data_IF_744043067870
#
_entry.id   IF_744043067870
#
_cell.length_a   1.000
_cell.length_b   1.000
_cell.length_c   1.000
_cell.angle_alpha   90.00
_cell.angle_beta   90.00
_cell.angle_gamma   90.00
#
_symmetry.space_group_name_H-M   'P 1'
#
loop_
_entity.id
_entity.type
_entity.pdbx_description
1 polymer ?
#
# COMPACT_ATOMS: atom_id res chain seq x y z
N UNK A 1 -9.26 10.77 12.27
CA UNK A 1 -7.92 11.01 13.17
C UNK A 1 -8.25 12.31 14.08
N UNK A 2 -7.84 11.93 15.24
CA UNK A 2 -8.25 12.98 16.07
C UNK A 2 -9.45 12.71 17.33
N UNK A 3 -9.99 11.80 16.81
CA UNK A 3 -11.48 11.46 18.48
C UNK A 3 -11.15 10.98 19.15
N UNK A 4 -11.60 11.49 20.27
CA UNK A 4 -11.36 11.04 21.79
C UNK A 4 -12.83 10.28 22.44
N UNK A 5 -13.37 9.86 21.52
CA UNK A 5 -14.41 8.87 22.33
C UNK A 5 -15.01 8.23 21.09
N UNK A 6 -15.88 7.03 21.18
CA UNK A 6 -16.65 6.27 20.53
C UNK A 6 -17.41 7.04 19.70
N UNK A 7 -18.22 7.74 20.40
CA UNK A 7 -19.03 8.39 19.69
C UNK A 7 -18.53 9.95 18.55
N UNK A 8 -17.43 10.22 19.06
CA UNK A 8 -16.71 11.46 18.23
C UNK A 8 -16.21 10.43 17.08
N UNK A 9 -16.01 9.42 17.53
CA UNK A 9 -15.51 8.27 15.80
C UNK A 9 -16.80 8.42 14.81
N UNK A 10 -18.29 7.61 15.66
CA UNK A 10 -19.15 7.24 15.00
C UNK A 10 -19.56 8.41 13.92
N UNK A 11 -19.51 9.79 14.70
CA UNK A 11 -20.19 10.88 14.38
C UNK A 11 -19.23 10.99 13.19
N UNK A 12 -17.73 11.26 13.22
CA UNK A 12 -17.09 11.54 12.04
C UNK A 12 -16.89 10.85 10.62
N UNK A 13 -16.79 9.40 11.32
CA UNK A 13 -17.55 8.71 9.97
C UNK A 13 -18.38 8.65 9.54
N UNK A 14 -20.07 8.88 9.61
CA UNK A 14 -21.19 9.49 9.37
C UNK A 14 -20.92 10.15 8.68
N UNK A 15 -20.32 11.74 9.06
CA UNK A 15 -19.97 12.64 8.18
C UNK A 15 -19.75 12.76 7.17
N UNK A 16 -18.17 11.82 7.12
CA UNK A 16 -17.42 11.49 6.04
C UNK A 16 -18.49 10.40 5.13
N UNK A 17 -19.17 9.49 5.59
CA UNK A 17 -19.58 8.85 4.60
C UNK A 17 -20.84 9.88 3.70
N UNK A 18 -21.85 10.97 4.37
CA UNK A 18 -22.37 11.32 4.16
C UNK A 18 -21.80 12.94 2.62
N UNK A 19 -20.95 13.15 3.32
CA UNK A 19 -19.66 14.27 1.96
C UNK A 19 -20.07 13.22 1.57
N UNK A 20 -19.41 12.35 1.61
CA UNK A 20 -18.80 11.63 -0.06
C UNK A 20 -19.96 11.12 -1.06
N UNK A 21 -20.96 10.65 -0.54
CA UNK A 21 -22.24 9.91 -0.95
C UNK A 21 -21.93 8.76 -0.82
N UNK A 22 -21.35 7.90 0.37
CA UNK A 22 -20.82 6.57 0.25
C UNK A 22 -21.63 5.62 0.39
N UNK A 23 -21.84 4.75 -0.79
CA UNK A 23 -23.07 3.63 -0.57
C UNK A 23 -22.71 2.35 -0.50
N UNK A 24 -23.40 1.31 -0.33
CA UNK A 24 -23.57 -0.03 0.06
C UNK A 24 -22.65 -1.00 -0.86
N UNK A 25 -22.49 -0.86 -1.89
CA UNK A 25 -21.51 -1.29 -2.40
C UNK A 25 -19.87 -0.53 -2.24
N UNK A 26 -19.70 0.32 -1.65
CA UNK A 26 -18.20 0.90 -0.72
C UNK A 26 -17.88 0.67 0.50
N UNK A 27 -16.95 1.13 0.93
CA UNK A 27 -16.51 0.74 2.38
C UNK A 27 -16.77 2.40 2.97
N UNK A 28 -16.60 2.44 4.43
CA UNK A 28 -16.00 3.27 5.11
C UNK A 28 -15.21 2.90 5.92
N UNK A 29 -14.07 4.07 6.10
CA UNK A 29 -12.50 3.35 6.60
C UNK A 29 -12.65 4.69 7.15
N UNK A 30 -12.17 4.59 8.68
CA UNK A 30 -11.31 5.12 9.35
C UNK A 30 -10.27 4.77 9.83
N UNK A 31 -8.97 5.53 9.76
CA UNK A 31 -7.54 5.21 10.09
C UNK A 31 -7.03 6.35 11.60
N UNK A 32 -5.80 5.62 11.87
CA UNK A 32 -5.21 6.12 13.24
C UNK A 32 -6.34 6.64 14.52
N UNK A 33 -6.88 5.49 14.47
CA UNK A 33 -7.66 6.00 16.15
C UNK A 33 -6.26 5.20 16.97
N UNK A 34 -6.65 5.72 18.01
CA UNK A 34 -5.98 4.95 19.78
C UNK A 34 -6.14 4.81 20.64
N UNK A 35 -7.00 3.51 21.35
CA UNK A 35 -7.79 3.10 22.38
C UNK A 35 -7.05 4.07 23.57
N UNK A 36 -5.67 4.37 24.09
CA UNK A 36 -5.40 5.21 24.85
C UNK A 36 -5.64 6.34 24.38
N UNK A 37 -6.18 7.61 23.76
CA UNK A 37 -6.60 8.34 23.75
C UNK A 37 -7.90 8.72 23.73
N UNK A 38 -8.95 7.52 23.56
CA UNK A 38 -9.93 7.53 24.07
C UNK A 38 -10.61 7.54 25.37
N UNK A 39 -12.01 8.26 25.60
CA UNK A 39 -12.67 8.24 26.50
C UNK A 39 -12.60 6.78 27.63
N UNK A 40 -13.33 5.55 26.72
CA UNK A 40 -13.43 4.62 27.07
C UNK A 40 -12.09 3.77 27.47
N UNK A 41 -10.85 4.19 27.33
CA UNK A 41 -9.40 3.40 27.40
C UNK A 41 -9.44 2.02 26.99
N UNK A 42 -10.37 1.72 25.59
CA UNK A 42 -10.77 0.24 24.99
C UNK A 42 -10.90 0.44 23.55
N UNK A 43 -10.27 -0.92 22.72
CA UNK A 43 -10.71 -0.41 21.43
C UNK A 43 -12.49 -0.37 21.17
N UNK A 44 -13.07 -0.36 20.12
CA UNK A 44 -14.43 -0.03 19.84
C UNK A 44 -14.62 -1.39 19.59
N UNK A 45 -15.82 -1.75 19.37
CA UNK A 45 -16.25 -3.30 19.06
C UNK A 45 -16.90 -2.97 17.57
N UNK A 46 -17.29 -4.16 17.27
CA UNK A 46 -18.67 -4.06 15.82
C UNK A 46 -19.44 -3.49 16.49
N UNK A 47 -20.35 -3.92 17.78
CA UNK A 47 -21.69 -2.45 18.00
C UNK A 47 -21.19 -1.20 17.77
N UNK A 48 -20.02 -0.85 18.18
CA UNK A 48 -19.61 1.08 17.81
C UNK A 48 -19.87 0.85 16.22
N UNK A 49 -19.22 0.41 15.47
CA UNK A 49 -18.96 0.35 13.93
C UNK A 49 -20.75 0.33 13.70
N UNK A 50 -21.48 -0.38 13.85
CA UNK A 50 -22.51 -0.55 13.24
C UNK A 50 -23.77 0.59 13.66
N UNK A 51 -23.36 1.60 14.49
CA UNK A 51 -24.08 2.92 14.95
C UNK A 51 -23.00 3.53 13.84
N UNK A 52 -22.33 3.51 13.10
CA UNK A 52 -22.17 4.25 11.71
C UNK A 52 -22.98 3.85 10.39
N UNK A 53 -23.10 2.48 10.81
CA UNK A 53 -24.01 1.80 9.49
C UNK A 53 -23.65 0.38 9.66
N UNK A 54 -25.31 -0.02 9.26
CA UNK A 54 -25.66 -1.70 9.23
C UNK A 54 -25.44 -2.68 7.88
N UNK A 55 -25.22 -1.41 6.91
CA UNK A 55 -25.48 -1.77 5.39
C UNK A 55 -24.29 -1.40 4.61
N UNK A 56 -23.53 -0.29 4.54
CA UNK A 56 -22.33 -0.22 4.74
C UNK A 56 -21.13 -1.31 5.50
N UNK A 57 -20.27 -1.95 4.48
CA UNK A 57 -19.02 -2.29 5.66
C UNK A 57 -18.28 -1.17 6.05
N UNK A 58 -18.26 -1.22 7.54
CA UNK A 58 -17.21 -0.11 8.11
C UNK A 58 -16.24 -0.88 8.95
N UNK A 59 -14.67 0.08 8.53
CA UNK A 59 -13.43 -0.62 9.10
C UNK A 59 -13.00 0.72 9.62
N UNK A 60 -12.43 0.25 11.11
CA UNK A 60 -11.35 1.58 11.32
C UNK A 60 -9.98 0.82 11.67
N UNK A 61 -9.13 1.28 11.49
CA UNK A 61 -7.42 0.91 11.46
C UNK A 61 -7.09 1.98 12.63
N UNK A 62 -5.98 0.97 13.54
CA UNK A 62 -5.64 1.34 14.66
C UNK A 62 -4.50 2.48 14.13
N UNK A 63 -3.85 3.58 14.92
CA UNK A 63 -2.72 4.04 14.25
C UNK A 63 -1.31 3.24 14.72
N UNK A 64 -1.24 1.91 15.51
CA UNK A 64 -0.22 1.25 14.92
C UNK A 64 0.15 0.30 13.45
N UNK A 65 -1.25 0.41 12.90
CA UNK A 65 -1.26 -0.34 11.86
C UNK A 65 -1.31 -1.92 11.80
N UNK A 66 -1.06 -2.20 13.07
CA UNK A 66 -1.49 -3.67 13.08
C UNK A 66 -2.40 -4.33 14.16
N UNK A 67 -3.48 -3.54 14.09
CA UNK A 67 -5.17 -3.69 14.46
C UNK A 67 -6.06 -2.81 13.72
N UNK A 68 -6.89 -3.39 13.39
CA UNK A 68 -8.44 -2.76 13.01
C UNK A 68 -9.88 -3.64 13.73
N UNK A 69 -10.54 -2.67 13.42
CA UNK A 69 -12.24 -3.26 14.13
C UNK A 69 -12.68 -2.74 12.44
N UNK A 70 -13.88 -4.04 12.35
CA UNK A 70 -14.57 -4.51 11.86
C UNK A 70 -16.19 -4.14 12.64
N UNK A 71 -17.14 -3.67 11.32
CA UNK A 71 -18.43 -3.68 11.80
C UNK A 71 -19.42 -5.22 11.29
N UNK A 72 -20.76 -5.44 11.85
CA UNK A 72 -20.80 -6.66 12.01
C UNK A 72 -21.43 -7.12 10.05
N UNK A 73 -21.24 -5.90 9.25
CA UNK A 73 -21.66 -6.20 7.73
C UNK A 73 -20.40 -6.42 7.20
N UNK A 74 -18.87 -6.03 7.82
CA UNK A 74 -17.64 -6.34 7.00
C UNK A 74 -17.51 -7.30 7.49
N UNK A 75 -17.99 -7.99 8.93
CA UNK A 75 -17.37 -9.45 9.14
C UNK A 75 -18.57 -10.32 8.44
N UNK A 76 -19.63 -9.96 7.88
CA UNK A 76 -20.48 -11.17 7.29
C UNK A 76 -19.61 -11.42 5.87
N UNK A 77 -18.65 -10.16 5.11
CA UNK A 77 -18.82 -10.38 4.02
C UNK A 77 -17.16 -10.93 4.07
N UNK A 78 -16.47 -11.52 5.00
CA UNK A 78 -15.28 -11.94 5.47
C UNK A 78 -15.22 -13.24 5.53
N UNK A 79 -16.75 -13.93 6.00
CA UNK A 79 -16.63 -15.14 6.98
C UNK A 79 -15.92 -15.23 7.68
N UNK A 80 -15.82 -14.12 8.78
CA UNK A 80 -14.89 -14.55 10.05
C UNK A 80 -16.13 -14.94 11.26
N UNK A 81 -16.21 -15.85 11.88
CA UNK A 81 -17.48 -16.64 12.61
C UNK A 81 -16.98 -16.89 13.48
N UNK A 82 -18.31 -17.45 14.65
CA UNK A 82 -17.44 -17.87 15.95
C UNK A 82 -16.54 -19.69 15.64
N UNK A 83 -16.21 -20.11 14.63
CA UNK A 83 -15.80 -21.17 14.26
C UNK A 83 -14.32 -21.04 14.01
N UNK A 84 -13.96 -19.95 13.33
CA UNK A 84 -13.02 -19.60 12.45
C UNK A 84 -12.05 -18.91 13.45
N UNK A 85 -10.98 -19.83 13.86
CA UNK A 85 -9.48 -20.21 14.84
C UNK A 85 -8.75 -18.76 14.59
N UNK A 86 -8.05 -18.18 15.58
CA UNK A 86 -7.21 -17.43 15.64
C UNK A 86 -6.07 -18.24 14.09
N UNK A 87 -5.38 -17.45 13.04
CA UNK A 87 -4.32 -17.78 12.35
C UNK A 87 -3.10 -17.55 13.09
N UNK A 88 -2.26 -18.26 12.78
CA UNK A 88 -0.67 -17.85 13.29
C UNK A 88 0.05 -16.71 13.21
N UNK A 89 0.28 -16.76 14.48
CA UNK A 89 0.92 -15.08 14.61
C UNK A 89 -0.47 -13.74 14.49
N UNK A 90 -1.36 -14.03 14.71
CA UNK A 90 -2.88 -13.01 14.77
C UNK A 90 -3.90 -13.84 15.43
N UNK A 91 -5.02 -12.56 15.95
CA UNK A 91 -5.87 -12.64 16.88
C UNK A 91 -7.08 -12.16 16.42
N UNK A 92 -8.20 -13.08 16.41
CA UNK A 92 -9.78 -12.59 16.14
C UNK A 92 -10.37 -12.12 17.46
N UNK A 93 -10.48 -10.67 17.88
CA UNK A 93 -11.13 -10.34 19.12
C UNK A 93 -12.85 -11.18 19.51
N UNK A 94 -13.30 -11.44 20.66
CA UNK A 94 -14.84 -12.22 20.94
C UNK A 94 -15.19 -11.51 22.00
N UNK A 95 -16.75 -11.47 22.12
CA UNK A 95 -17.34 -11.17 23.26
C UNK A 95 -17.25 -11.66 24.39
N UNK A 96 -17.98 -10.86 25.13
CA UNK A 96 -17.89 -12.38 26.26
C UNK A 96 -18.45 -13.24 26.71
N UNK A 97 -18.63 -13.72 25.27
CA UNK A 97 -19.23 -15.29 25.41
C UNK A 97 -18.28 -16.37 25.07
N UNK A 98 -16.93 -15.47 24.63
CA UNK A 98 -15.77 -16.02 24.45
C UNK A 98 -15.93 -16.48 23.18
N UNK A 99 -17.00 -16.61 21.96
CA UNK A 99 -16.66 -17.40 20.62
C UNK A 99 -17.32 -16.46 19.69
N UNK A 100 -18.34 -15.54 19.91
CA UNK A 100 -18.76 -14.42 19.20
C UNK A 100 -17.96 -13.51 18.59
N UNK A 101 -17.18 -13.19 17.78
CA UNK A 101 -16.23 -12.28 17.03
C UNK A 101 -16.77 -10.63 17.26
N UNK A 102 -16.34 -9.96 17.86
CA UNK A 102 -16.56 -8.63 18.06
C UNK A 102 -15.98 -7.70 16.97
N UNK A 103 -15.13 -7.95 16.06
CA UNK A 103 -15.09 -7.06 15.10
C UNK A 103 -13.54 -6.76 15.04
N UNK A 104 -13.19 -7.18 16.35
CA UNK A 104 -11.25 -6.82 16.42
C UNK A 104 -10.34 -7.88 15.83
N UNK A 105 -9.19 -7.15 15.04
CA UNK A 105 -8.44 -7.78 14.36
C UNK A 105 -7.04 -7.70 14.44
N UNK A 106 -5.61 -8.25 15.12
CA UNK A 106 -4.58 -7.95 15.47
C UNK A 106 -3.61 -8.90 14.70
N UNK A 107 -2.69 -8.18 14.02
CA UNK A 107 -1.69 -8.64 13.28
C UNK A 107 -1.64 -9.20 11.69
N UNK A 108 -1.10 -8.54 10.59
CA UNK A 108 -1.25 -9.00 9.31
C UNK A 108 -2.53 -10.05 9.11
N UNK A 109 -1.79 -11.07 9.34
CA UNK A 109 -2.69 -12.43 9.31
C UNK A 109 -3.79 -12.83 9.11
N UNK A 110 -4.66 -11.75 10.59
CA UNK A 110 -6.18 -11.91 10.91
C UNK A 110 -6.46 -10.88 10.20
N UNK A 111 -5.56 -9.21 9.86
CA UNK A 111 -6.30 -8.29 8.99
C UNK A 111 -6.61 -8.53 7.81
N UNK A 112 -5.82 -9.35 6.67
CA UNK A 112 -5.56 -9.78 5.48
C UNK A 112 -7.26 -10.01 4.73
N UNK A 113 -8.04 -10.67 5.56
CA UNK A 113 -9.38 -11.22 5.09
C UNK A 113 -10.30 -9.97 5.49
N UNK A 114 -10.08 -9.14 6.34
CA UNK A 114 -10.59 -8.04 5.99
C UNK A 114 -10.50 -6.83 4.75
N UNK A 115 -9.12 -7.10 4.85
CA UNK A 115 -8.31 -5.81 3.80
C UNK A 115 -8.72 -6.42 2.49
N UNK A 116 -9.11 -7.96 2.56
CA UNK A 116 -9.08 -8.51 0.44
C UNK A 116 -10.76 -8.06 0.71
N UNK A 117 -11.94 -7.69 1.55
CA UNK A 117 -13.21 -7.04 1.09
C UNK A 117 -13.04 -5.55 1.20
N UNK A 118 -12.36 -5.27 1.96
CA UNK A 118 -12.02 -3.46 1.78
C UNK A 118 -11.19 -2.83 0.34
N UNK A 119 -10.41 -3.27 0.32
CA UNK A 119 -9.70 -2.37 -1.26
C UNK A 119 -10.20 -2.59 -2.00
N UNK A 120 -11.32 -3.83 -3.16
CA UNK A 120 -11.86 -3.52 -3.73
C UNK A 120 -13.07 -2.56 -3.73
N UNK A 121 -13.64 -2.30 -2.34
CA UNK A 121 -14.62 -1.40 -2.15
C UNK A 121 -14.30 0.17 -2.05
N UNK A 122 -12.82 0.10 -2.02
CA UNK A 122 -12.40 1.73 -1.07
C UNK A 122 -12.85 2.21 -3.12
N UNK A 123 -12.91 1.39 -4.22
CA UNK A 123 -13.36 2.48 -5.55
C UNK A 123 -12.65 3.37 -6.01
N UNK A 124 -10.95 3.56 -5.27
CA UNK A 124 -9.91 4.54 -5.76
C UNK A 124 -10.17 4.42 -7.00
N UNK A 125 -10.21 6.10 -7.52
CA UNK A 125 -9.43 7.05 -8.82
C UNK A 125 -7.83 6.78 -8.77
N UNK A 126 -7.63 6.03 -9.16
CA UNK A 126 -5.90 5.70 -9.13
C UNK A 126 -5.09 6.98 -9.70
N UNK A 127 -5.85 7.48 -10.52
CA UNK A 127 -5.64 8.83 -11.68
C UNK A 127 -5.44 9.62 -11.14
N UNK A 128 -6.49 9.63 -10.60
CA UNK A 128 -6.88 11.12 -9.44
C UNK A 128 -5.63 10.98 -8.05
N UNK A 129 -5.82 10.51 -7.65
CA UNK A 129 -4.54 10.24 -6.06
C UNK A 129 -3.61 10.06 -6.77
N UNK A 130 -2.61 9.94 -7.93
CA UNK A 130 -1.50 10.37 -8.03
C UNK A 130 -1.01 11.43 -8.65
N UNK A 131 -2.10 12.29 -8.85
CA UNK A 131 -1.97 13.80 -8.97
C UNK A 131 -2.06 14.36 -7.51
N UNK A 132 -3.17 13.86 -7.25
CA UNK A 132 -3.28 14.75 -5.85
C UNK A 132 -1.71 14.61 -4.78
N UNK A 133 -1.28 12.89 -5.07
CA UNK A 133 -0.05 12.90 -3.94
C UNK A 133 1.11 13.60 -4.70
N UNK A 134 1.38 13.89 -5.65
CA UNK A 134 2.44 14.45 -6.21
C UNK A 134 2.29 15.64 -5.66
N UNK A 135 1.19 16.17 -5.45
CA UNK A 135 0.93 17.81 -4.86
C UNK A 135 1.67 18.26 -3.65
N UNK A 136 1.61 17.15 -2.41
CA UNK A 136 2.17 16.54 -1.56
C UNK A 136 3.52 17.42 -1.24
N UNK A 137 4.31 16.38 -2.27
CA UNK A 137 5.65 16.26 -2.72
C UNK A 137 6.15 17.80 -3.54
N UNK A 138 6.26 18.16 -4.13
CA UNK A 138 6.25 19.08 -4.96
C UNK A 138 5.63 20.70 -4.36
N UNK A 139 4.86 20.55 -3.83
CA UNK A 139 4.75 22.04 -2.73
C UNK A 139 5.85 22.10 -2.01
N UNK A 140 6.37 21.47 -1.94
CA UNK A 140 7.68 20.99 -0.44
C UNK A 140 8.78 21.08 -1.25
N UNK A 141 9.19 21.61 -3.07
CA UNK A 141 10.10 21.51 -3.83
C UNK A 141 10.39 20.17 -4.30
N UNK A 142 9.79 18.88 -3.40
CA UNK A 142 10.13 17.55 -4.10
C UNK A 142 10.27 16.97 -5.41
N UNK A 143 10.83 17.48 -6.50
CA UNK A 143 10.63 17.42 -8.13
C UNK A 143 11.57 15.99 -8.07
N UNK A 144 11.64 15.12 -7.42
CA UNK A 144 12.46 13.73 -7.88
C UNK A 144 12.50 12.25 -6.38
N UNK A 145 11.87 11.54 -7.03
CA UNK A 145 11.66 10.38 -6.01
C UNK A 145 12.28 9.11 -6.51
N UNK A 146 12.89 7.95 -5.39
CA UNK A 146 13.26 6.93 -5.97
C UNK A 146 11.76 5.54 -4.95
N UNK A 147 11.64 5.15 -6.39
CA UNK A 147 10.64 3.84 -6.05
C UNK A 147 11.82 2.83 -5.45
N UNK A 148 12.27 2.52 -3.95
CA UNK A 148 12.88 1.77 -3.94
C UNK A 148 13.16 0.47 -3.58
N UNK A 149 11.86 -0.34 -3.61
CA UNK A 149 11.93 -1.82 -4.06
C UNK A 149 10.56 -1.97 -5.06
N UNK A 150 10.46 -1.71 -6.50
CA UNK A 150 9.44 -2.03 -7.06
C UNK A 150 9.11 -3.43 -7.36
N UNK A 151 7.60 -3.37 -7.28
CA UNK A 151 7.33 -4.87 -7.75
C UNK A 151 6.91 -4.73 -9.33
N UNK A 152 6.56 -5.95 -9.68
CA UNK A 152 6.13 -6.40 -11.12
C UNK A 152 4.99 -5.38 -11.68
N UNK A 153 3.83 -5.55 -10.54
CA UNK A 153 2.60 -4.68 -10.79
C UNK A 153 2.82 -2.81 -10.45
N UNK A 154 3.64 -2.89 -9.39
CA UNK A 154 3.54 -1.31 -9.16
C UNK A 154 4.61 -0.32 -10.41
N UNK A 155 5.58 -1.75 -10.96
CA UNK A 155 6.03 -0.59 -12.30
C UNK A 155 5.16 -0.99 -13.22
N UNK A 156 4.01 -1.53 -13.74
CA UNK A 156 3.01 -1.15 -14.34
C UNK A 156 2.39 -0.22 -14.15
N UNK A 157 1.77 0.04 -13.07
CA UNK A 157 1.20 0.99 -12.55
C UNK A 157 1.97 2.28 -12.60
N UNK A 158 3.53 2.75 -12.35
CA UNK A 158 4.06 3.91 -13.11
C UNK A 158 4.29 4.17 -14.68
N UNK A 159 4.42 2.99 -14.77
CA UNK A 159 4.20 3.00 -16.85
C UNK A 159 3.05 3.37 -17.15
N UNK A 160 2.16 3.39 -16.57
CA UNK A 160 0.01 3.34 -16.67
C UNK A 160 0.29 5.02 -16.73
N UNK A 161 0.67 5.73 -15.30
CA UNK A 161 0.95 7.14 -15.29
C UNK A 161 1.81 7.88 -15.92
N UNK A 162 2.89 7.33 -16.61
CA UNK A 162 3.95 8.18 -17.56
C UNK A 162 3.49 7.95 -18.79
N UNK A 163 2.89 7.00 -19.20
CA UNK A 163 2.00 6.53 -20.54
C UNK A 163 0.84 7.99 -20.78
N UNK A 164 0.14 7.89 -19.50
CA UNK A 164 -1.29 9.09 -19.67
C UNK A 164 -0.37 10.09 -19.18
N UNK A 165 0.79 10.59 -19.09
CA UNK A 165 1.02 12.15 -18.63
C UNK A 165 0.65 12.77 -17.14
N UNK A 166 0.40 11.82 -16.22
CA UNK A 166 -0.37 11.75 -15.08
C UNK A 166 1.11 12.18 -14.02
N UNK A 167 2.69 11.57 -14.12
CA UNK A 167 3.46 11.86 -13.54
C UNK A 167 4.09 13.53 -13.82
N UNK A 168 3.91 14.04 -12.84
CA UNK A 168 4.40 15.35 -12.62
C UNK A 168 6.03 15.86 -12.01
N UNK A 169 6.20 14.80 -10.88
CA UNK A 169 7.56 14.27 -10.31
C UNK A 169 8.41 13.38 -11.21
N UNK A 170 9.59 13.38 -11.26
CA UNK A 170 10.48 12.37 -11.76
C UNK A 170 10.89 10.85 -10.78
N UNK A 171 9.71 10.11 -10.95
CA UNK A 171 10.00 9.21 -10.72
C UNK A 171 11.12 7.49 -11.10
N UNK A 172 12.69 7.57 -10.41
CA UNK A 172 13.20 6.27 -10.56
C UNK A 172 13.17 5.47 -9.85
N UNK A 173 12.31 4.15 -10.46
CA UNK A 173 11.79 2.74 -10.28
C UNK A 173 13.25 2.15 -10.14
N UNK A 174 13.56 1.18 -8.54
CA UNK A 174 14.21 0.09 -8.64
C UNK A 174 13.57 -0.89 -8.09
N UNK A 175 13.42 -1.72 -9.21
CA UNK A 175 13.22 -3.29 -8.90
C UNK A 175 13.34 -4.23 -8.17
N UNK A 176 12.47 -4.97 -7.03
CA UNK A 176 13.58 -5.79 -5.98
C UNK A 176 13.85 -7.15 -6.56
N UNK A 177 15.17 -7.31 -6.26
CA UNK A 177 15.94 -8.82 -6.69
C UNK A 177 14.80 -9.42 -5.71
N UNK A 178 14.16 -10.48 -6.63
CA UNK A 178 13.60 -11.38 -6.16
C UNK A 178 12.13 -11.72 -7.39
N UNK A 179 11.87 -10.76 -7.94
CA UNK A 179 10.82 -10.43 -8.94
C UNK A 179 11.30 -10.65 -10.07
N UNK A 180 11.02 -11.10 -11.17
CA UNK A 180 11.40 -11.19 -12.73
C UNK A 180 11.83 -9.77 -13.33
N UNK A 181 12.99 -9.25 -12.95
CA UNK A 181 13.39 -7.94 -13.71
C UNK A 181 14.16 -8.24 -14.23
N UNK A 182 14.29 -9.09 -15.52
CA UNK A 182 14.50 -9.34 -17.02
C UNK A 182 13.51 -9.19 -17.86
N UNK A 183 12.22 -10.07 -16.92
CA UNK A 183 11.01 -9.80 -17.70
C UNK A 183 10.72 -8.30 -17.59
N UNK A 184 10.95 -7.27 -16.32
CA UNK A 184 10.43 -6.42 -16.17
C UNK A 184 10.86 -5.55 -16.98
N UNK A 185 12.18 -5.26 -17.52
CA UNK A 185 12.89 -5.09 -17.94
C UNK A 185 12.41 -4.77 -19.67
N UNK A 186 11.96 -6.01 -19.89
CA UNK A 186 11.59 -6.15 -21.47
C UNK A 186 10.48 -5.71 -21.66
N UNK A 187 9.26 -6.07 -20.70
CA UNK A 187 7.92 -4.97 -21.31
C UNK A 187 7.85 -3.84 -20.96
N UNK A 188 8.95 -3.50 -19.97
CA UNK A 188 9.36 -1.91 -20.23
C UNK A 188 10.29 -1.44 -20.23
N UNK A 189 11.24 -1.61 -21.46
CA UNK A 189 12.04 -1.14 -21.91
C UNK A 189 12.45 0.33 -22.17
N UNK A 190 11.60 0.80 -22.54
CA UNK A 190 11.46 2.22 -23.06
C UNK A 190 11.87 3.13 -21.47
N UNK A 191 11.78 2.67 -20.61
CA UNK A 191 11.83 3.41 -19.21
C UNK A 191 13.43 2.91 -19.06
N UNK A 192 14.16 2.32 -19.51
CA UNK A 192 15.61 1.47 -19.22
C UNK A 192 16.43 2.77 -19.72
N UNK A 193 16.40 3.24 -19.16
CA UNK A 193 17.22 4.73 -19.99
C UNK A 193 17.95 5.60 -18.98
N UNK A 194 18.63 6.21 -19.18
CA UNK A 194 19.13 7.89 -18.23
C UNK A 194 18.26 8.60 -18.16
N UNK A 195 17.61 8.68 -19.33
CA UNK A 195 16.38 9.91 -19.53
C UNK A 195 15.61 9.56 -18.70
N UNK A 196 14.17 10.43 -18.40
CA UNK A 196 13.00 9.96 -18.37
C UNK A 196 12.07 10.43 -19.29
N UNK A 197 11.35 8.88 -19.52
CA UNK A 197 9.88 8.79 -20.28
C UNK A 197 8.65 9.06 -19.68
N UNK A 198 7.86 10.45 -19.87
CA UNK A 198 6.76 10.66 -19.16
C UNK A 198 7.17 10.71 -17.58
N UNK A 199 8.16 11.03 -17.36
CA UNK A 199 8.34 11.53 -15.81
C UNK A 199 8.83 9.38 -15.40
N UNK A 200 9.15 8.93 -16.00
CA UNK A 200 9.74 7.55 -15.38
C UNK A 200 11.00 7.27 -15.49
N UNK A 201 12.00 6.43 -15.23
CA UNK A 201 13.16 5.69 -15.64
C UNK A 201 13.25 4.54 -14.46
N UNK A 202 13.51 3.77 -15.14
CA UNK A 202 13.98 2.50 -14.54
C UNK A 202 15.71 2.45 -14.20
N UNK A 203 16.23 3.07 -13.14
CA UNK A 203 16.86 3.51 -12.35
C UNK A 203 18.42 2.75 -12.30
N UNK A 204 18.09 1.11 -11.42
CA UNK A 204 18.93 0.11 -11.34
C UNK A 204 18.26 -1.43 -10.05
N UNK A 205 18.66 -1.69 -9.69
CA UNK A 205 17.84 -2.82 -9.01
C UNK A 205 18.19 -2.74 -7.30
N UNK A 206 16.97 -2.79 -6.82
CA UNK A 206 16.98 -2.82 -5.21
C UNK A 206 17.49 -4.28 -5.03
N UNK A 207 18.83 -4.14 -4.19
CA UNK A 207 18.81 -5.78 -2.93
C UNK A 207 18.93 -5.56 -1.67
N UNK A 208 18.63 -6.34 -1.01
CA UNK A 208 18.17 -6.20 0.73
C UNK A 208 19.56 -7.47 1.21
N UNK A 209 20.68 -7.35 1.60
CA UNK A 209 21.81 -7.82 2.12
C UNK A 209 20.83 -8.75 3.33
N UNK A 210 19.82 -8.45 4.08
CA UNK A 210 19.22 -9.35 4.42
C UNK A 210 18.30 -10.49 3.98
N UNK A 211 18.34 -11.67 3.32
CA UNK A 211 17.61 -12.44 3.39
C UNK A 211 16.70 -12.77 4.70
N UNK A 212 15.55 -13.40 4.35
CA UNK A 212 14.88 -14.20 5.28
C UNK A 212 15.38 -15.37 5.58
N UNK A 213 16.40 -15.53 6.48
CA UNK A 213 17.04 -16.72 6.58
C UNK A 213 17.09 -18.29 5.77
N UNK A 214 17.58 -18.01 4.50
CA UNK A 214 17.51 -19.29 3.61
C UNK A 214 18.52 -19.47 2.83
N UNK A 215 18.96 -21.36 2.68
CA UNK A 215 20.41 -21.37 2.95
C UNK A 215 21.29 -21.14 1.41
N UNK A 216 20.90 -20.14 0.20
CA UNK A 216 21.61 -19.92 -0.95
C UNK A 216 22.40 -18.35 -1.07
N UNK A 217 23.79 -18.84 -0.87
CA UNK A 217 24.86 -18.24 -1.30
C UNK A 217 24.92 -17.77 -2.80
N UNK A 218 24.59 -16.72 -2.87
CA UNK A 218 25.34 -16.21 -4.54
C UNK A 218 26.52 -16.18 -5.15
N UNK A 219 27.10 -16.57 -6.71
CA UNK A 219 27.97 -16.31 -6.58
C UNK A 219 28.04 -14.79 -7.82
N UNK A 220 29.23 -13.74 -7.16
CA UNK A 220 29.18 -12.35 -8.01
C UNK A 220 29.49 -11.92 -9.63
N UNK A 221 29.98 -13.51 -9.81
CA UNK A 221 30.96 -13.00 -11.23
C UNK A 221 30.16 -12.71 -12.64
N UNK A 222 28.92 -13.03 -12.37
CA UNK A 222 27.87 -12.67 -13.58
C UNK A 222 28.01 -11.55 -13.90
N UNK A 223 27.92 -10.74 -13.17
CA UNK A 223 27.06 -8.87 -13.39
C UNK A 223 28.37 -7.67 -13.86
N UNK A 224 29.18 -8.44 -13.66
CA UNK A 224 30.51 -7.51 -13.76
C UNK A 224 31.24 -7.14 -15.49
N UNK A 225 30.62 -8.73 -16.20
CA UNK A 225 31.06 -8.28 -17.09
C UNK A 225 30.54 -7.75 -18.11
N UNK A 226 28.98 -7.35 -17.73
CA UNK A 226 28.37 -6.53 -18.80
C UNK A 226 28.27 -5.17 -18.75
N UNK A 227 29.14 -4.56 -17.78
CA UNK A 227 29.45 -2.93 -17.80
C UNK A 227 30.76 -2.45 -18.31
N UNK A 228 31.43 -3.55 -19.52
CA UNK A 228 32.60 -3.02 -20.06
C UNK A 228 31.89 -3.21 -21.50
N UNK A 229 31.13 -3.59 -22.03
CA UNK A 229 30.61 -3.87 -23.53
C UNK A 229 30.37 -2.87 -24.30
N UNK A 230 29.47 -1.78 -23.45
CA UNK A 230 29.10 -0.80 -24.64
C UNK A 230 29.91 0.94 -24.50
N UNK A 231 31.44 0.91 -24.28
CA UNK A 231 31.85 2.37 -24.16
C UNK A 231 33.14 2.09 -25.09
N UNK A 232 33.02 2.17 -26.24
CA UNK A 232 34.34 2.17 -27.08
C UNK A 232 34.14 2.72 -28.58
N UNK A 233 33.44 3.81 -28.67
CA UNK A 233 33.37 4.44 -29.67
C UNK A 233 33.62 6.05 -29.63
N UNK A 234 34.61 6.80 -30.26
CA UNK A 234 35.01 8.14 -30.74
C UNK A 234 35.47 8.99 -29.30
N UNK A 235 36.60 9.09 -29.92
CA UNK A 235 37.39 10.62 -29.19
C UNK A 235 38.96 10.21 -30.00
N UNK A 236 39.13 10.28 -31.20
CA UNK A 236 40.08 10.75 -31.66
C UNK A 236 39.89 12.42 -32.44
N UNK A 237 40.49 13.47 -31.46
CA UNK A 237 41.08 14.96 -31.99
C UNK A 237 41.97 14.79 -33.15
N UNK A 238 41.69 16.07 -33.42
CA UNK A 238 42.62 16.08 -34.46
C UNK A 238 43.47 17.59 -33.55
N UNK A 239 44.29 17.13 -34.18
CA UNK A 239 46.01 18.03 -33.85
C UNK A 239 47.37 17.83 -34.57
N UNK A 240 47.71 18.47 -35.14
CA UNK A 240 49.33 18.39 -35.93
C UNK A 240 49.35 17.31 -36.93
N UNK A 241 49.64 17.94 -38.24
CA UNK A 241 49.78 19.31 -39.30
C UNK A 241 49.83 19.19 -39.93
#
# INVERSE_FOLDING_TARGET
>A
ENCKSFDEIVETMKAFAELNHIGADSVIMGVSYDQNSLAEGRHPNRHVLDQVSTEIPVVAIHASSHMLVANTRLLELTGITAETADPEGGRYGREADGVTPDGYCEEPNAMWPVFGQVQPRQKFDMDQLIIQMQQVYTEHGITTCQEGATTADQLAMFAGFAKKGLLKMDVVSYPMHGEDVDKMLADYAEFDSRDYTGHLRIGGLKMSSTAPAGPHRVDDRALRARRRGRGLLRLRHDLRR
#
